data_IF_412963080853
#
_entry.id   IF_412963080853
#
_cell.length_a   1.000
_cell.length_b   1.000
_cell.length_c   1.000
_cell.angle_alpha   90.00
_cell.angle_beta   90.00
_cell.angle_gamma   90.00
#
_symmetry.space_group_name_H-M   'P 1'
#
loop_
_entity.id
_entity.type
_entity.pdbx_description
1 polymer ?
#
# COMPACT_ATOMS: atom_id res chain seq x y z
N UNK A 1 -10.00 5.32 5.62
CA UNK A 1 -11.26 5.32 4.86
C UNK A 1 -11.26 5.97 3.28
N UNK A 2 -11.74 5.10 2.15
CA UNK A 2 -11.60 5.14 1.04
C UNK A 2 -12.30 6.03 0.52
N UNK A 3 -13.26 6.79 1.32
CA UNK A 3 -14.31 7.89 0.89
C UNK A 3 -13.97 9.01 1.36
N UNK A 4 -12.87 9.35 1.99
CA UNK A 4 -12.51 10.63 2.23
C UNK A 4 -11.62 11.51 1.57
N UNK A 5 -12.77 12.00 0.58
CA UNK A 5 -12.22 13.10 -0.30
C UNK A 5 -11.64 14.34 0.07
N UNK A 6 -11.14 14.97 1.41
CA UNK A 6 -10.35 15.81 1.41
C UNK A 6 -8.85 15.30 2.33
N UNK A 7 -8.80 13.72 2.60
CA UNK A 7 -7.46 13.41 2.94
C UNK A 7 -7.41 13.53 4.68
N UNK A 8 -8.31 14.12 5.02
CA UNK A 8 -8.48 14.70 6.12
C UNK A 8 -8.69 13.83 7.31
N UNK A 9 -9.88 13.02 7.24
CA UNK A 9 -10.22 11.70 8.28
C UNK A 9 -9.13 11.02 7.97
N UNK A 10 -8.04 10.22 6.79
CA UNK A 10 -7.09 9.79 6.76
C UNK A 10 -6.00 10.18 7.37
N UNK A 11 -5.34 11.24 7.32
CA UNK A 11 -4.77 12.29 8.15
C UNK A 11 -4.53 11.92 9.46
N UNK A 12 -6.15 12.01 10.56
CA UNK A 12 -6.63 12.18 11.30
C UNK A 12 -6.41 10.64 12.38
N UNK A 13 -6.46 9.59 11.28
CA UNK A 13 -6.12 7.91 11.29
C UNK A 13 -5.01 7.71 11.67
N UNK A 14 -3.80 8.39 10.94
CA UNK A 14 -2.83 8.24 10.88
C UNK A 14 -2.03 8.75 11.74
N UNK A 15 -2.26 9.23 12.21
CA UNK A 15 -1.51 10.31 13.65
C UNK A 15 -1.65 9.47 14.90
N UNK A 16 -2.59 8.64 15.43
CA UNK A 16 -2.57 7.50 16.67
C UNK A 16 -1.77 6.50 15.97
N UNK A 17 -1.80 6.17 14.92
CA UNK A 17 -0.59 4.28 14.10
C UNK A 17 0.84 5.35 14.06
N UNK A 18 1.16 6.36 13.99
CA UNK A 18 2.57 7.04 13.60
C UNK A 18 2.61 7.14 14.94
N UNK A 19 2.06 7.37 16.29
CA UNK A 19 2.62 7.88 17.82
C UNK A 19 2.91 6.06 18.29
N UNK A 20 1.94 5.14 17.58
CA UNK A 20 2.36 3.71 18.19
C UNK A 20 4.04 3.10 17.82
N UNK A 21 4.07 4.00 16.32
CA UNK A 21 4.89 3.22 15.66
C UNK A 21 6.50 4.01 16.08
N UNK A 22 6.31 5.32 16.90
CA UNK A 22 7.49 5.68 17.82
C UNK A 22 7.71 5.03 19.15
N UNK A 23 6.82 5.09 19.50
CA UNK A 23 6.95 4.04 20.48
C UNK A 23 7.22 2.84 20.82
N UNK A 24 7.02 1.92 20.13
CA UNK A 24 7.46 0.68 19.61
C UNK A 24 8.52 1.01 19.00
N UNK A 25 9.26 1.54 18.77
CA UNK A 25 10.52 1.79 18.02
C UNK A 25 11.60 2.62 19.26
N UNK A 26 11.43 2.38 20.16
CA UNK A 26 11.98 3.48 21.08
C UNK A 26 12.26 2.17 22.34
N UNK A 27 11.49 1.43 22.22
CA UNK A 27 11.07 0.44 23.02
C UNK A 27 12.17 -1.39 22.51
N UNK A 28 12.40 -0.55 21.53
CA UNK A 28 13.49 -1.55 20.40
C UNK A 28 12.88 -2.94 19.89
N UNK A 29 11.46 -2.77 19.88
CA UNK A 29 10.66 -3.81 18.96
C UNK A 29 10.87 -3.90 17.01
N UNK A 30 10.36 -4.74 16.90
CA UNK A 30 10.32 -5.15 15.57
C UNK A 30 8.95 -4.89 15.32
N UNK A 31 8.66 -4.43 13.91
CA UNK A 31 7.27 -3.74 13.70
C UNK A 31 7.00 -3.72 12.69
N UNK A 32 6.13 -4.68 12.13
CA UNK A 32 5.41 -5.05 10.75
C UNK A 32 3.80 -4.40 10.81
N UNK A 33 3.14 -4.09 9.96
CA UNK A 33 2.28 -3.09 9.53
C UNK A 33 1.88 -4.00 8.48
N UNK A 34 0.54 -4.25 7.85
CA UNK A 34 0.24 -5.18 6.68
C UNK A 34 -1.17 -4.64 6.59
N UNK A 35 -1.45 -4.84 5.77
CA UNK A 35 -2.61 -4.43 4.93
C UNK A 35 -3.47 -3.18 3.86
N UNK A 36 -3.98 -3.01 3.88
CA UNK A 36 -5.31 -1.90 2.94
C UNK A 36 -4.80 -1.17 3.30
N UNK A 37 -4.27 0.27 2.67
CA UNK A 37 -3.87 1.52 3.18
C UNK A 37 -4.49 2.18 2.38
N UNK A 38 -5.51 2.29 1.96
CA UNK A 38 -6.13 2.73 1.08
C UNK A 38 -5.63 4.50 0.38
N UNK A 39 -4.10 4.40 0.25
CA UNK A 39 -3.55 5.27 -0.21
C UNK A 39 -2.51 4.06 -1.35
N UNK A 40 -1.62 5.12 -2.36
CA UNK A 40 -1.41 4.45 -3.35
C UNK A 40 -0.01 4.16 -2.76
N UNK A 41 0.69 3.49 -3.12
CA UNK A 41 2.14 3.27 -2.01
C UNK A 41 3.17 3.22 -2.65
N UNK A 42 3.43 4.84 -3.88
CA UNK A 42 4.27 5.31 -4.37
C UNK A 42 4.32 5.59 -5.30
N UNK A 43 4.60 7.05 -5.55
CA UNK A 43 3.99 7.76 -6.76
C UNK A 43 4.38 7.39 -8.19
N UNK A 44 5.15 6.13 -8.18
CA UNK A 44 5.31 5.38 -9.33
C UNK A 44 4.25 4.34 -9.71
N UNK A 45 3.16 4.34 -8.97
CA UNK A 45 2.23 3.48 -9.18
C UNK A 45 0.65 4.14 -9.70
N UNK A 46 1.31 5.76 -9.53
CA UNK A 46 0.05 6.42 -10.43
C UNK A 46 0.13 5.93 -11.49
N UNK A 47 1.18 5.61 -12.34
CA UNK A 47 1.62 5.56 -13.82
C UNK A 47 1.66 4.31 -14.47
N UNK A 48 1.86 3.51 -13.08
CA UNK A 48 2.52 1.69 -13.93
C UNK A 48 1.46 1.32 -14.45
N UNK A 49 0.16 1.14 -14.28
CA UNK A 49 -0.85 -0.35 -14.77
C UNK A 49 -1.77 1.01 -16.02
N UNK A 50 -1.22 1.18 -17.26
CA UNK A 50 -2.21 1.88 -18.33
C UNK A 50 -3.74 1.46 -18.36
N UNK A 51 -4.44 2.51 -18.23
CA UNK A 51 -6.35 2.07 -17.78
C UNK A 51 -7.00 3.20 -18.46
N UNK A 52 -7.80 3.31 -19.13
CA UNK A 52 -9.05 3.31 -20.08
C UNK A 52 -10.07 4.16 -18.39
N UNK A 53 -9.69 4.16 -17.32
CA UNK A 53 -10.25 5.01 -16.19
C UNK A 53 -9.89 5.83 -15.67
N UNK A 54 -10.22 7.03 -15.52
CA UNK A 54 -9.72 8.43 -15.03
C UNK A 54 -9.39 7.81 -13.19
N UNK A 55 -8.59 8.54 -12.85
CA UNK A 55 -7.62 8.16 -10.94
C UNK A 55 -8.67 8.55 -10.52
N UNK A 56 -9.27 7.58 -9.81
CA UNK A 56 -10.44 8.02 -8.84
C UNK A 56 -9.98 8.71 -7.78
N UNK A 57 -10.93 9.71 -6.95
CA UNK A 57 -10.50 11.17 -5.83
C UNK A 57 -9.72 10.06 -4.48
N UNK A 58 -10.37 8.61 -4.94
CA UNK A 58 -9.52 8.21 -3.46
C UNK A 58 -7.97 7.72 -3.07
N UNK A 59 -7.53 7.82 -4.71
CA UNK A 59 -5.88 7.26 -4.95
C UNK A 59 -4.67 8.52 -4.53
N UNK A 60 -4.84 8.85 -2.90
CA UNK A 60 -3.73 9.45 -2.56
C UNK A 60 -2.75 8.94 -2.34
N UNK A 61 -1.52 9.45 -2.34
CA UNK A 61 -0.20 8.80 -2.73
C UNK A 61 0.28 8.76 -1.10
N UNK A 62 1.13 7.67 -0.46
CA UNK A 62 1.09 7.61 0.53
C UNK A 62 2.78 6.99 0.30
N UNK A 63 3.81 7.87 0.73
CA UNK A 63 5.71 7.82 0.33
C UNK A 63 5.92 7.48 2.20
N UNK A 64 7.26 7.23 1.56
CA UNK A 64 8.56 7.13 3.11
C UNK A 64 8.33 8.45 3.46
N UNK A 65 8.24 9.67 3.24
CA UNK A 65 8.53 10.69 3.84
C UNK A 65 7.07 11.08 4.94
N UNK A 66 6.46 10.66 4.32
CA UNK A 66 4.91 10.17 5.52
C UNK A 66 4.67 9.64 6.57
N UNK A 67 5.61 8.53 6.59
CA UNK A 67 6.10 8.01 7.95
C UNK A 67 6.95 8.04 8.91
N UNK A 68 6.87 7.92 10.42
CA UNK A 68 7.85 8.41 11.50
C UNK A 68 9.20 7.99 10.57
N UNK A 69 10.27 8.31 11.41
CA UNK A 69 12.15 8.22 11.09
C UNK A 69 11.81 6.66 11.59
N UNK A 70 12.91 5.49 10.55
CA UNK A 70 12.99 4.07 10.82
C UNK A 70 12.08 3.37 10.05
N UNK A 71 11.09 4.12 9.41
CA UNK A 71 9.92 2.99 9.00
C UNK A 71 10.09 3.46 7.52
N UNK A 72 9.88 2.19 6.80
CA UNK A 72 9.33 1.96 5.19
C UNK A 72 8.72 1.26 4.65
N UNK A 73 7.71 1.92 3.34
CA UNK A 73 7.01 0.55 2.52
C UNK A 73 7.87 0.22 1.89
N UNK A 74 7.32 -1.50 2.22
CA UNK A 74 8.00 -2.76 1.40
C UNK A 74 7.51 -2.85 0.56
N UNK A 75 8.12 -2.20 -0.69
CA UNK A 75 7.79 -2.02 -2.30
C UNK A 75 7.96 -3.49 -2.90
N UNK A 76 6.59 -4.20 -3.50
CA UNK A 76 7.09 -5.07 -3.95
C UNK A 76 8.05 -5.22 -5.09
N UNK A 77 8.38 -6.52 -4.74
CA UNK A 77 9.10 -6.84 -6.36
C UNK A 77 8.94 -6.79 -7.81
N UNK A 78 7.90 -7.17 -7.48
CA UNK A 78 7.27 -7.12 -9.22
C UNK A 78 5.66 -6.03 -9.00
N UNK A 79 5.88 -4.87 -8.50
CA UNK A 79 5.08 -3.81 -8.39
C UNK A 79 4.66 -3.15 -9.12
N UNK A 80 5.85 -2.96 -10.57
CA UNK A 80 5.67 -2.57 -11.63
C UNK A 80 4.50 -3.03 -13.05
N UNK A 81 4.35 -4.36 -12.18
CA UNK A 81 4.00 -5.49 -13.75
C UNK A 81 2.57 -5.66 -12.91
N UNK A 82 2.84 -5.92 -11.35
CA UNK A 82 1.29 -6.48 -10.56
C UNK A 82 0.51 -5.85 -9.92
N UNK A 83 -0.33 -5.02 -9.93
CA UNK A 83 -1.35 -3.96 -9.03
C UNK A 83 -1.82 -4.77 -8.06
N UNK A 84 -2.18 -4.58 -6.89
CA UNK A 84 -3.02 -4.92 -5.69
C UNK A 84 -4.54 -4.69 -5.51
N UNK A 85 -4.78 -3.77 -6.40
CA UNK A 85 -6.22 -3.35 -6.38
C UNK A 85 -6.70 -2.79 -7.49
N UNK A 86 -7.90 -3.24 -7.96
CA UNK A 86 -8.55 -2.66 -9.09
C UNK A 86 -10.08 -1.81 -8.73
N UNK A 87 -10.21 -0.97 -9.72
CA UNK A 87 -11.26 -0.39 -9.72
C UNK A 87 -12.32 -1.43 -9.64
N UNK A 88 -13.61 -1.88 -8.88
CA UNK A 88 -14.48 -2.85 -9.14
C UNK A 88 -15.90 -2.34 -9.48
N UNK A 89 -16.13 -1.38 -10.04
CA UNK A 89 -17.62 -0.93 -11.15
C UNK A 89 -17.79 -1.51 -12.05
N UNK A 90 -17.15 -2.78 -12.50
CA UNK A 90 -17.05 -3.58 -13.49
C UNK A 90 -16.18 -4.49 -13.37
N UNK A 91 -16.06 -5.47 -14.57
CA UNK A 91 -15.29 -6.77 -14.23
C UNK A 91 -14.10 -6.12 -14.87
N UNK A 92 -12.92 -6.96 -14.58
CA UNK A 92 -11.86 -6.64 -14.51
C UNK A 92 -11.32 -7.28 -16.08
N UNK A 93 -10.75 -5.86 -16.88
CA UNK A 93 -10.11 -5.74 -18.27
C UNK A 93 -8.92 -5.37 -17.92
N UNK A 94 -7.79 -5.99 -18.30
CA UNK A 94 -6.48 -5.21 -18.30
C UNK A 94 -6.63 -3.97 -19.53
N UNK A 95 -5.78 -3.30 -18.72
CA UNK A 95 -5.55 -1.68 -19.12
C UNK A 95 -7.01 -0.93 -19.53
N UNK A 96 -8.03 -1.44 -19.52
CA UNK A 96 -9.16 -0.65 -19.42
C UNK A 96 -9.50 -0.20 -17.50
N UNK A 97 -9.75 -1.17 -16.54
CA UNK A 97 -10.33 -0.59 -15.26
C UNK A 97 -8.68 -0.21 -14.30
N UNK A 98 -9.15 1.17 -13.93
CA UNK A 98 -7.62 1.70 -13.33
C UNK A 98 -7.63 0.71 -12.03
N UNK A 99 -6.24 0.22 -12.13
CA UNK A 99 -5.73 -0.41 -10.78
C UNK A 99 -4.20 0.34 -10.27
N UNK A 100 -3.49 -0.14 -9.11
CA UNK A 100 -2.78 0.54 -8.45
C UNK A 100 -2.49 -0.34 -7.39
N UNK A 101 -1.36 0.23 -6.55
CA UNK A 101 -0.87 -0.73 -5.02
C UNK A 101 -1.51 0.18 -3.92
N UNK A 102 -2.29 -0.53 -3.39
CA UNK A 102 -2.90 -0.12 -2.17
C UNK A 102 -2.23 -0.93 -0.12
N UNK A 103 -2.27 -1.78 -1.19
CA UNK A 103 -1.82 -3.08 -0.06
C UNK A 103 -0.54 -3.83 0.21
N UNK A 104 -0.40 -3.39 0.98
CA UNK A 104 0.87 -3.89 1.27
C UNK A 104 1.85 -3.61 3.22
N UNK A 105 3.08 -3.52 3.09
CA UNK A 105 3.71 -3.70 4.41
C UNK A 105 4.61 -2.93 4.51
N UNK A 106 4.09 -2.07 5.89
CA UNK A 106 5.18 -0.94 6.15
C UNK A 106 6.57 -1.69 7.55
N UNK A 107 7.56 -1.34 7.60
CA UNK A 107 8.16 -2.32 8.13
C UNK A 107 9.24 -1.13 9.70
N UNK A 108 9.81 -1.00 10.73
CA UNK A 108 10.61 -0.76 10.83
C UNK A 108 12.26 -1.23 10.87
N UNK A 109 13.06 -0.12 10.61
CA UNK A 109 14.47 -0.83 9.43
C UNK A 109 15.28 -1.79 10.44
N UNK A 110 14.71 -2.62 11.92
CA UNK A 110 15.05 -3.95 12.49
C UNK A 110 14.23 -4.48 11.72
N UNK A 111 13.82 -4.88 10.93
CA UNK A 111 13.36 -5.61 10.02
C UNK A 111 14.08 -5.97 8.76
N UNK A 112 14.31 -6.70 8.19
CA UNK A 112 14.11 -6.70 6.67
C UNK A 112 13.87 -7.86 6.15
N UNK A 113 12.98 -6.92 5.00
CA UNK A 113 11.65 -7.60 4.55
C UNK A 113 11.52 -7.66 2.42
N UNK A 114 11.06 -8.59 1.95
CA UNK A 114 10.73 -8.37 0.87
C UNK A 114 9.53 -9.05 1.05
N UNK A 115 8.70 -8.17 -0.71
CA UNK A 115 7.49 -8.30 -0.48
C UNK A 115 7.38 -8.92 -2.06
N UNK A 116 6.05 -9.77 -2.44
CA UNK A 116 5.51 -10.17 -3.95
C UNK A 116 4.06 -9.87 -3.95
N UNK A 117 3.39 -9.16 -4.96
CA UNK A 117 2.43 -9.39 -5.28
C UNK A 117 2.08 -10.86 -6.00
N UNK A 118 0.69 -11.88 -5.17
CA UNK A 118 1.00 -12.91 -6.12
C UNK A 118 -0.39 -12.77 -6.76
N UNK A 119 -0.42 -13.12 -8.25
CA UNK A 119 -1.02 -12.78 -9.09
C UNK A 119 -2.56 -13.72 -9.32
N UNK A 120 -3.62 -13.11 -9.10
CA UNK A 120 -4.88 -13.80 -9.14
C UNK A 120 -5.61 -13.72 -10.45
N UNK A 121 -4.90 -12.50 -11.04
CA UNK A 121 -6.04 -12.02 -12.20
C UNK A 121 -7.57 -11.33 -12.13
N UNK A 122 -7.27 -11.18 -10.79
CA UNK A 122 -8.30 -10.70 -10.23
C UNK A 122 -9.94 -11.48 -9.99
N UNK A 123 -10.07 -12.56 -10.47
CA UNK A 123 -10.86 -13.24 -10.67
C UNK A 123 -11.73 -13.70 -10.02
N UNK A 124 -11.66 -13.43 -8.15
CA UNK A 124 -12.02 -13.98 -7.03
C UNK A 124 -12.71 -12.56 -5.98
N UNK A 125 -11.76 -11.70 -6.44
CA UNK A 125 -11.85 -10.01 -5.74
C UNK A 125 -11.33 -8.95 -6.55
N UNK A 126 -11.69 -8.07 -5.60
CA UNK A 126 -11.26 -6.98 -6.52
C UNK A 126 -9.54 -6.19 -5.79
N UNK A 127 -9.14 -7.49 -4.98
CA UNK A 127 -7.37 -6.96 -4.57
C UNK A 127 -6.90 -8.50 -5.04
N UNK A 128 -5.01 -8.22 -4.82
CA UNK A 128 -4.41 -9.39 -5.53
C UNK A 128 -3.38 -9.51 -4.03
N UNK A 129 -3.20 -10.66 -3.12
CA UNK A 129 -2.56 -10.66 -2.21
C UNK A 129 -1.16 -10.24 -2.13
N UNK A 130 -0.90 -10.09 -1.45
CA UNK A 130 0.96 -9.31 -1.06
C UNK A 130 1.35 -10.52 0.08
N UNK A 131 2.74 -11.02 -0.23
CA UNK A 131 3.18 -11.57 0.22
C UNK A 131 4.67 -11.24 1.16
N UNK A 132 4.89 -11.24 2.41
CA UNK A 132 5.67 -10.81 2.79
C UNK A 132 6.83 -11.86 3.50
N UNK A 133 8.39 -11.46 2.78
CA UNK A 133 9.16 -12.33 3.84
C UNK A 133 10.08 -11.55 4.24
N UNK A 134 10.41 -12.03 5.45
CA UNK A 134 10.85 -11.22 6.61
C UNK A 134 12.03 -11.59 7.37
N UNK A 135 12.92 -11.17 7.86
CA UNK A 135 13.91 -11.61 8.85
C UNK A 135 13.94 -10.07 10.08
N UNK A 136 13.97 -10.66 11.39
CA UNK A 136 14.31 -10.45 12.25
C UNK A 136 16.16 -9.69 12.52
N UNK A 137 16.25 -8.22 13.00
CA UNK A 137 17.69 -8.21 13.07
C UNK A 137 17.78 -8.32 14.66
#
# INVERSE_FOLDING_TARGET
SAYDEGGVIRAQQLEPLSSFMEEEYKKGNWVIIGGDFNHVLGKEYQDAFPSEQVVPVWAYILDNSDLPDHYSIVKPENGMEESTCRNADSPYIEGVNYSTIIDGFIVSDNVEAKAMVYPTGYEESDHQPVILTFTLK
#
